data_IF_737708653111
#
_entry.id   IF_737708653111
#
_cell.length_a   1.000
_cell.length_b   1.000
_cell.length_c   1.000
_cell.angle_alpha   90.00
_cell.angle_beta   90.00
_cell.angle_gamma   90.00
#
_symmetry.space_group_name_H-M   'P 1'
#
loop_
_entity.id
_entity.type
_entity.pdbx_description
1 polymer ?
#
# COMPACT_ATOMS: atom_id res chain seq x y z
N UNK A 1 -12.66 14.30 19.37
CA UNK A 1 -12.05 14.42 18.25
C UNK A 1 -12.75 13.86 17.52
N UNK A 2 -12.77 13.74 15.88
CA UNK A 2 -13.54 13.12 15.07
C UNK A 2 -13.45 12.01 14.60
N UNK A 3 -12.21 11.37 14.88
CA UNK A 3 -12.36 9.97 14.33
C UNK A 3 -13.21 9.30 15.78
N UNK A 4 -13.34 7.99 15.06
CA UNK A 4 -14.23 6.94 16.18
C UNK A 4 -13.40 6.04 17.02
N UNK A 5 -13.88 5.58 18.05
CA UNK A 5 -12.63 4.70 18.13
C UNK A 5 -12.64 3.07 17.43
N UNK A 6 -11.51 2.78 17.26
CA UNK A 6 -11.29 1.54 16.66
C UNK A 6 -11.15 1.48 15.37
N UNK A 7 -11.09 2.46 14.72
CA UNK A 7 -11.49 2.82 13.59
C UNK A 7 -10.10 2.35 12.89
N UNK A 8 -10.32 2.11 11.74
CA UNK A 8 -8.77 1.96 10.42
C UNK A 8 -8.86 3.19 9.63
N UNK A 9 -7.70 3.47 9.47
CA UNK A 9 -7.41 4.92 8.37
C UNK A 9 -6.32 4.21 7.40
N UNK A 10 -6.84 3.92 6.16
CA UNK A 10 -6.07 4.15 5.47
C UNK A 10 -5.70 5.06 4.82
N UNK A 11 -3.87 5.91 4.83
CA UNK A 11 -3.43 6.59 4.59
C UNK A 11 -2.51 5.98 2.71
N UNK A 12 -3.33 6.39 1.69
CA UNK A 12 -2.77 6.03 0.53
C UNK A 12 -1.34 7.32 -0.24
N UNK A 13 -1.52 8.56 0.78
CA UNK A 13 -0.86 9.47 0.28
C UNK A 13 0.86 9.23 -0.16
N UNK A 14 1.50 10.09 -0.36
CA UNK A 14 3.35 10.61 -0.15
C UNK A 14 3.02 12.06 -1.05
N UNK A 15 3.46 12.85 -0.06
CA UNK A 15 4.06 12.56 1.34
C UNK A 15 2.83 12.07 2.19
N UNK A 16 2.89 11.30 3.02
CA UNK A 16 1.70 11.00 4.11
C UNK A 16 0.95 12.15 4.55
N UNK A 17 -0.31 12.18 4.67
CA UNK A 17 -1.44 13.07 5.35
C UNK A 17 -1.92 12.71 7.06
N UNK A 18 -1.08 11.65 7.61
CA UNK A 18 -1.50 11.41 8.65
C UNK A 18 0.24 11.60 9.21
N UNK A 19 0.15 12.65 10.60
CA UNK A 19 1.54 12.79 11.20
C UNK A 19 1.64 11.40 11.91
N UNK A 20 3.00 10.92 12.64
CA UNK A 20 2.99 9.98 13.48
C UNK A 20 2.34 10.34 14.82
N UNK A 21 2.82 11.33 15.14
CA UNK A 21 1.61 12.11 16.25
C UNK A 21 0.07 11.76 16.63
N UNK A 22 -0.47 11.67 15.39
CA UNK A 22 -1.31 11.47 15.69
C UNK A 22 -1.85 9.94 16.03
N UNK A 23 -1.27 9.20 15.53
CA UNK A 23 -1.17 7.35 16.15
C UNK A 23 -0.17 6.91 17.32
N UNK A 24 0.48 8.04 17.59
CA UNK A 24 0.87 8.25 19.19
C UNK A 24 -0.32 8.36 20.14
N UNK A 25 -1.03 9.55 20.09
CA UNK A 25 -1.99 9.90 20.71
C UNK A 25 -3.21 8.93 20.58
N UNK A 26 -3.92 8.53 19.81
CA UNK A 26 -4.63 7.72 18.94
C UNK A 26 -4.36 6.56 19.10
N UNK A 27 -4.15 5.56 20.43
CA UNK A 27 -3.76 4.39 20.57
C UNK A 27 -4.81 2.90 20.62
N UNK A 28 -5.91 4.01 20.62
CA UNK A 28 -7.20 3.17 19.56
C UNK A 28 -7.55 3.13 18.67
N UNK A 29 -6.95 4.08 17.68
CA UNK A 29 -6.62 3.98 16.19
C UNK A 29 -6.05 3.09 15.20
N UNK A 30 -6.52 2.52 14.58
CA UNK A 30 -4.92 2.32 13.48
C UNK A 30 -5.13 2.67 12.25
N UNK A 31 -3.48 2.86 11.80
CA UNK A 31 -3.20 3.98 10.66
C UNK A 31 -2.72 3.25 10.12
N UNK A 32 -3.47 2.45 8.52
CA UNK A 32 -2.16 1.97 7.85
C UNK A 32 -1.86 2.66 6.60
N UNK A 33 -0.39 2.36 5.94
CA UNK A 33 0.21 2.57 4.62
C UNK A 33 -0.90 1.62 3.59
N UNK A 34 -1.49 2.54 2.74
CA UNK A 34 -1.61 2.10 1.80
C UNK A 34 -0.66 1.98 0.03
N UNK A 35 -1.14 0.92 -0.89
CA UNK A 35 -0.51 0.93 -2.28
C UNK A 35 1.16 0.68 -1.74
N UNK A 36 1.56 -0.87 -0.80
CA UNK A 36 2.44 -0.85 -1.19
C UNK A 36 2.33 -2.23 -1.90
N UNK A 37 3.54 -2.83 -2.12
CA UNK A 37 3.41 -4.29 -3.51
C UNK A 37 4.76 -4.65 -3.07
N UNK A 38 4.91 -6.27 -2.81
CA UNK A 38 5.90 -7.09 -2.99
C UNK A 38 6.06 -7.56 -4.83
N UNK A 39 7.04 -6.92 -4.80
CA UNK A 39 8.10 -7.05 -6.26
C UNK A 39 8.30 -8.75 -6.41
N UNK A 40 8.09 -9.28 -7.47
CA UNK A 40 8.86 -10.90 -7.42
C UNK A 40 10.32 -10.62 -7.55
N UNK A 41 10.92 -12.14 -6.79
CA UNK A 41 12.67 -11.78 -7.10
C UNK A 41 13.17 -11.12 -6.20
N UNK A 42 14.41 -10.58 -6.71
CA UNK A 42 15.21 -9.45 -5.83
C UNK A 42 15.63 -8.26 -6.64
N UNK A 43 14.37 -7.29 -7.34
CA UNK A 43 14.76 -6.42 -7.47
C UNK A 43 15.75 -5.44 -6.73
N UNK A 44 16.84 -4.61 -7.55
CA UNK A 44 17.52 -3.69 -7.33
C UNK A 44 16.81 -2.61 -8.19
N UNK A 45 16.28 -1.16 -7.15
CA UNK A 45 15.54 -0.05 -7.84
C UNK A 45 16.46 0.31 -8.17
N UNK A 46 18.25 0.76 -7.95
CA UNK A 46 18.82 2.02 -7.82
C UNK A 46 18.66 2.74 -7.41
N UNK A 47 17.80 3.07 -6.45
CA UNK A 47 17.09 4.51 -5.82
C UNK A 47 16.39 3.77 -4.51
N UNK A 48 16.50 4.57 -3.89
CA UNK A 48 15.69 4.17 -1.98
C UNK A 48 14.44 5.60 -2.53
N UNK A 49 13.53 4.91 -2.54
CA UNK A 49 11.77 5.72 -1.96
C UNK A 49 11.50 5.31 -1.13
N UNK A 50 11.86 4.52 -0.03
CA UNK A 50 11.41 4.42 1.55
C UNK A 50 10.55 3.48 1.97
N UNK A 51 10.66 2.50 1.36
CA UNK A 51 10.16 1.04 1.43
C UNK A 51 11.55 -0.16 1.83
N UNK A 52 11.56 -1.04 2.53
CA UNK A 52 12.49 -1.81 2.18
C UNK A 52 12.70 -2.67 1.03
N UNK A 53 13.80 -3.39 0.42
CA UNK A 53 14.13 -3.98 -0.43
C UNK A 53 12.81 -5.06 -0.80
N UNK A 54 12.61 -4.99 -1.94
CA UNK A 54 11.64 -5.58 -3.02
C UNK A 54 10.20 -5.43 -2.53
N UNK A 55 10.28 -3.97 -2.03
CA UNK A 55 8.77 -3.17 -2.19
C UNK A 55 8.61 -1.93 -2.71
N UNK A 56 7.76 -1.74 -3.50
CA UNK A 56 7.65 -0.86 -4.07
C UNK A 56 5.77 -0.25 -4.13
N UNK A 57 5.79 1.59 -4.73
CA UNK A 57 4.59 1.98 -4.77
C UNK A 57 3.34 0.95 -5.79
N UNK A 58 2.30 1.24 -5.22
CA UNK A 58 1.38 0.28 -6.55
C UNK A 58 1.29 1.06 -7.72
N UNK A 59 1.60 2.04 -7.77
CA UNK A 59 1.51 2.77 -8.99
C UNK A 59 2.82 2.22 -9.79
N UNK A 60 4.31 2.04 -9.20
CA UNK A 60 4.83 1.41 -9.55
C UNK A 60 5.10 -0.20 -10.13
N UNK A 61 4.32 -0.33 -9.22
CA UNK A 61 4.20 -2.03 -9.74
C UNK A 61 2.89 -2.05 -11.10
N UNK A 62 2.04 -1.33 -11.17
CA UNK A 62 1.30 -0.98 -12.41
C UNK A 62 2.05 -1.09 -13.61
N UNK A 63 3.13 0.26 -13.43
CA UNK A 63 4.06 0.30 -14.66
C UNK A 63 4.69 -1.01 -14.78
N UNK A 64 4.73 -1.98 -14.32
CA UNK A 64 6.30 -3.11 -13.91
C UNK A 64 5.36 -4.44 -14.67
N UNK A 65 4.15 -4.59 -14.17
CA UNK A 65 3.38 -5.30 -14.74
C UNK A 65 2.07 -5.44 -15.97
N UNK A 66 2.29 -4.05 -16.35
CA UNK A 66 2.12 -3.59 -17.85
C UNK A 66 3.00 -4.27 -18.82
N UNK A 67 4.35 -3.60 -18.13
CA UNK A 67 5.58 -3.74 -18.69
C UNK A 67 5.63 -5.19 -19.29
N UNK A 68 5.55 -6.43 -18.16
CA UNK A 68 5.46 -7.47 -18.54
C UNK A 68 4.37 -8.22 -19.12
N UNK A 69 3.69 -7.77 -19.44
CA UNK A 69 2.46 -7.70 -20.52
C UNK A 69 2.77 -7.68 -21.76
N UNK A 70 3.67 -6.78 -22.23
CA UNK A 70 3.92 -6.25 -23.11
C UNK A 70 3.19 -4.91 -23.75
N UNK A 71 2.78 -4.60 -22.62
CA UNK A 71 1.33 -3.63 -22.73
C UNK A 71 1.87 -2.11 -22.32
N UNK A 72 2.11 -0.92 -23.06
CA UNK A 72 2.49 0.10 -23.90
C UNK A 72 1.47 1.39 -23.85
N UNK A 73 0.79 1.23 -22.83
CA UNK A 73 -0.51 2.56 -23.10
C UNK A 73 -0.77 3.04 -21.57
N UNK A 74 -1.56 3.80 -21.80
CA UNK A 74 -2.16 5.10 -20.83
C UNK A 74 -3.16 4.66 -19.99
N UNK A 75 -2.99 3.67 -19.21
CA UNK A 75 -4.02 2.27 -18.61
C UNK A 75 -4.57 2.93 -17.50
N UNK A 76 -4.18 3.58 -16.65
CA UNK A 76 -4.90 4.49 -15.48
C UNK A 76 -4.08 5.70 -15.88
N UNK A 77 -5.09 6.49 -15.82
CA UNK A 77 -5.18 8.15 -16.26
C UNK A 77 -6.63 8.70 -15.53
N UNK A 78 -5.93 9.92 -14.88
CA UNK A 78 -7.30 10.78 -14.54
C UNK A 78 -7.62 10.24 -13.42
N UNK A 79 -8.67 11.03 -12.66
CA UNK A 79 -9.71 10.27 -11.85
C UNK A 79 -10.75 9.32 -11.62
N UNK A 80 -10.57 9.22 -12.66
CA UNK A 80 -12.13 8.35 -12.65
C UNK A 80 -11.24 6.79 -12.95
N UNK A 81 -11.19 6.09 -12.00
CA UNK A 81 -10.89 4.63 -12.38
C UNK A 81 -11.99 3.59 -11.82
N UNK A 82 -11.74 2.75 -12.82
CA UNK A 82 -12.73 1.71 -13.20
C UNK A 82 -12.90 0.31 -12.35
N UNK A 83 -13.74 -0.27 -11.77
CA UNK A 83 -13.43 -1.01 -11.08
C UNK A 83 -13.10 -2.24 -11.92
N UNK A 84 -13.37 -2.60 -13.16
CA UNK A 84 -13.23 -3.89 -14.34
C UNK A 84 -11.77 -3.78 -14.41
N UNK A 85 -11.00 -2.75 -14.39
CA UNK A 85 -9.30 -2.64 -14.23
C UNK A 85 -9.03 -2.86 -13.59
N UNK A 86 -8.98 -2.65 -12.03
CA UNK A 86 -8.63 -2.74 -11.31
C UNK A 86 -8.36 -4.32 -10.71
N UNK A 87 -9.79 -4.79 -11.10
CA UNK A 87 -9.26 -6.36 -11.24
C UNK A 87 -8.63 -7.19 -11.84
N UNK A 88 -8.55 -6.45 -13.39
CA UNK A 88 -7.69 -6.88 -14.95
C UNK A 88 -6.53 -6.92 -13.77
N UNK A 89 -5.76 -5.27 -13.67
CA UNK A 89 -4.65 -5.44 -13.20
C UNK A 89 -4.18 -6.38 -11.69
N UNK A 90 -5.11 -6.37 -10.99
CA UNK A 90 -4.39 -7.12 -10.08
C UNK A 90 -4.59 -8.74 -10.32
N UNK A 91 -5.53 -9.01 -11.15
CA UNK A 91 -5.08 -10.83 -11.48
C UNK A 91 -3.51 -10.34 -12.76
N UNK A 92 -3.17 -9.92 -13.13
CA UNK A 92 -2.03 -9.43 -13.64
C UNK A 92 -1.03 -9.60 -13.28
N UNK A 93 -0.93 -8.76 -11.92
CA UNK A 93 0.09 -8.43 -10.98
C UNK A 93 -0.06 -9.68 -10.49
N UNK A 94 -1.05 -10.89 -9.93
CA UNK A 94 -0.85 -12.31 -9.26
C UNK A 94 -0.05 -13.25 -9.96
N UNK A 95 -1.01 -13.07 -11.47
CA UNK A 95 0.31 -14.35 -12.75
C UNK A 95 1.81 -13.93 -12.40
N UNK A 96 2.08 -12.41 -12.41
CA UNK A 96 3.69 -12.37 -12.77
C UNK A 96 4.34 -12.56 -10.83
N UNK A 97 3.19 -12.99 -10.05
CA UNK A 97 3.86 -13.00 -8.78
C UNK A 97 3.93 -11.49 -7.62
N UNK A 98 3.38 -10.37 -8.43
CA UNK A 98 3.48 -9.54 -7.36
C UNK A 98 2.27 -9.66 -6.28
N UNK A 99 2.31 -9.09 -5.06
CA UNK A 99 1.67 -9.41 -3.78
C UNK A 99 1.31 -7.97 -3.16
N UNK A 100 -0.02 -8.15 -2.87
CA UNK A 100 -0.36 -6.75 -1.96
C UNK A 100 0.86 -7.08 -0.47
N UNK A 101 1.25 -5.90 -0.29
CA UNK A 101 1.98 -6.54 1.11
C UNK A 101 1.37 -6.56 2.97
N UNK A 102 2.13 -6.69 3.15
CA UNK A 102 1.37 -6.72 4.92
C UNK A 102 1.22 -5.36 5.26
N UNK A 103 0.23 -5.28 6.40
CA UNK A 103 -0.11 -3.96 6.70
C UNK A 103 1.25 -3.33 7.55
N UNK A 104 0.96 -1.93 6.80
CA UNK A 104 2.04 -0.97 7.21
C UNK A 104 2.01 0.22 8.35
N UNK A 105 2.59 0.43 8.96
CA UNK A 105 2.10 1.57 9.75
C UNK A 105 3.67 2.89 10.00
N UNK A 106 3.50 3.77 9.56
CA UNK A 106 4.42 4.81 9.62
C UNK A 106 6.03 4.04 8.91
N UNK A 107 6.20 3.42 8.14
CA UNK A 107 7.68 2.92 7.52
C UNK A 107 7.97 1.29 8.24
N UNK A 108 7.07 0.87 9.21
CA UNK A 108 6.98 -0.39 9.87
C UNK A 108 5.46 -1.45 9.79
N UNK A 109 5.99 -2.80 9.77
CA UNK A 109 5.12 -3.28 9.53
C UNK A 109 4.37 -3.50 11.34
N UNK A 110 2.72 -3.62 10.60
CA UNK A 110 2.04 -3.97 11.84
C UNK A 110 1.64 -5.24 12.29
N UNK A 111 2.04 -5.31 13.55
CA UNK A 111 1.66 -7.11 14.43
C UNK A 111 0.09 -7.40 14.22
N UNK A 112 0.01 -8.08 14.84
CA UNK A 112 -1.07 -9.01 15.01
C UNK A 112 -1.60 -8.45 16.65
N UNK A 113 -0.47 -8.38 17.38
CA UNK A 113 -0.53 -8.20 18.97
C UNK A 113 -1.33 -6.57 19.15
N UNK A 114 -0.90 -5.92 18.26
CA UNK A 114 -0.82 -4.33 17.39
C UNK A 114 -2.55 -4.19 17.22
N UNK A 115 -2.69 -5.06 16.29
CA UNK A 115 -3.87 -4.99 15.65
C UNK A 115 -5.49 -5.48 16.77
N UNK A 116 -5.04 -6.15 17.65
CA UNK A 116 -5.57 -6.96 19.06
C UNK A 116 -5.71 -5.87 19.76
N UNK A 117 -4.86 -5.37 20.18
CA UNK A 117 -4.86 -4.09 21.10
C UNK A 117 -5.92 -3.09 21.08
N UNK A 118 -5.87 -2.66 20.12
CA UNK A 118 -7.05 -2.29 19.11
C UNK A 118 -8.53 -1.88 19.27
N UNK A 119 -8.09 -3.35 18.68
CA UNK A 119 -10.03 -4.70 18.64
C UNK A 119 -10.38 -4.18 20.22
N UNK A 120 -9.58 -3.87 21.60
CA UNK A 120 -10.07 -4.25 23.07
C UNK A 120 -10.28 -2.86 23.73
N UNK A 121 -9.02 -1.75 22.46
CA UNK A 121 -9.51 -0.44 23.53
C UNK A 121 -10.84 0.24 23.28
#
# INVERSE_FOLDING_TARGET
SWIAKRAVVCDVSRPRNIAEEVARARRDVLVIEGGVVDVPGEPDFGMDFGYPPGKAYACMAETMVLTLEGRFEDYTLGKEVEVAKVKEIEALAEKHGFRVSGLRSFGREVTEEEIEAIKRA
#
